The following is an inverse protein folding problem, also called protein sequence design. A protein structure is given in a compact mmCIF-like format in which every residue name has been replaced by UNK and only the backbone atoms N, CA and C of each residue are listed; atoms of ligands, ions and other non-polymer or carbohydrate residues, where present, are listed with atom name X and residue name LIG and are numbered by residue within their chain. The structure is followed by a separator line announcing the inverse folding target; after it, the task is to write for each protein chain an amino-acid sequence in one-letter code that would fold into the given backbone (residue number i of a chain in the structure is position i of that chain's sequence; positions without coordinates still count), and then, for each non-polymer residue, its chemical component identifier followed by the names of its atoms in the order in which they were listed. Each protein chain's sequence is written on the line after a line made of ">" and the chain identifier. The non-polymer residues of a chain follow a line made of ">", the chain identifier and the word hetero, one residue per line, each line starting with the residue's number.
data_IF_955635664363
#
_entry.id   IF_955635664363
#
_cell.length_a   1.000
_cell.length_b   1.000
_cell.length_c   1.000
_cell.angle_alpha   90.00
_cell.angle_beta   90.00
_cell.angle_gamma   90.00
#
_symmetry.space_group_name_H-M   'P 1'
#
loop_
_entity.id
_entity.type
_entity.pdbx_description
1 polymer ?
#
# COMPACT_ATOMS: atom_id res chain seq x y z
N UNK A 1 9.58 4.72 -10.24
CA UNK A 1 8.75 5.19 -11.29
C UNK A 1 8.39 6.41 -11.00
N UNK A 2 8.21 7.74 -11.80
CA UNK A 2 7.55 8.78 -11.71
C UNK A 2 6.26 9.16 -12.83
N UNK A 3 5.29 9.28 -12.48
CA UNK A 3 4.23 9.49 -13.34
C UNK A 3 3.33 11.01 -13.16
N UNK A 4 3.23 11.83 -14.03
CA UNK A 4 2.87 13.13 -14.54
C UNK A 4 1.25 12.73 -15.03
N UNK A 5 0.23 13.41 -14.30
CA UNK A 5 -1.01 13.22 -14.66
C UNK A 5 -1.64 14.86 -14.29
N UNK A 6 -2.84 15.05 -15.21
CA UNK A 6 -3.29 16.55 -15.09
C UNK A 6 -4.63 15.89 -14.03
N UNK A 7 -4.90 16.93 -13.22
CA UNK A 7 -6.28 16.86 -12.46
C UNK A 7 -7.48 17.19 -13.25
N UNK A 8 -8.24 16.57 -13.19
CA UNK A 8 -9.78 16.81 -13.33
C UNK A 8 -10.32 17.45 -12.58
N UNK A 9 -11.20 17.94 -12.73
CA UNK A 9 -12.44 19.04 -12.03
C UNK A 9 -13.46 18.30 -12.47
N UNK A 10 -14.85 17.10 -11.05
CA UNK A 10 -15.79 17.03 -11.77
C UNK A 10 -16.78 17.66 -10.78
N UNK A 11 -18.20 17.76 -11.00
CA UNK A 11 -19.34 18.44 -9.86
C UNK A 11 -18.99 19.46 -8.84
N UNK A 12 -18.03 19.61 -9.44
CA UNK A 12 -17.80 21.45 -9.11
C UNK A 12 -17.00 21.64 -7.52
N UNK A 13 -17.11 20.61 -6.97
CA UNK A 13 -15.88 20.38 -5.88
C UNK A 13 -14.82 19.43 -5.82
N UNK A 14 -14.75 18.10 -6.47
CA UNK A 14 -13.72 17.70 -6.66
C UNK A 14 -12.91 17.24 -7.43
N UNK A 15 -11.51 17.07 -7.43
CA UNK A 15 -10.48 16.91 -8.17
C UNK A 15 -10.26 15.32 -7.78
N UNK A 16 -10.09 14.92 -9.63
CA UNK A 16 -9.62 13.76 -9.79
C UNK A 16 -8.17 13.71 -10.52
N UNK A 17 -7.71 12.55 -10.27
CA UNK A 17 -5.99 12.39 -10.59
C UNK A 17 -6.51 10.76 -11.14
N UNK A 18 -5.99 10.23 -12.36
CA UNK A 18 -5.78 9.24 -12.80
C UNK A 18 -4.80 8.38 -12.17
N UNK A 19 -4.90 7.08 -11.87
CA UNK A 19 -3.89 6.13 -11.07
C UNK A 19 -3.50 5.39 -11.91
N UNK A 20 -2.12 5.23 -11.94
CA UNK A 20 -1.03 4.65 -12.97
C UNK A 20 -1.42 3.10 -13.09
N UNK A 21 -1.71 2.96 -14.55
CA UNK A 21 -2.52 1.71 -15.06
C UNK A 21 -1.89 0.44 -14.69
N UNK A 22 -0.25 0.29 -14.30
CA UNK A 22 0.06 -0.93 -13.97
C UNK A 22 0.65 -1.07 -12.83
N UNK A 23 0.17 -0.24 -11.76
CA UNK A 23 0.46 -0.20 -10.77
C UNK A 23 -0.94 -0.47 -10.16
N UNK A 24 -2.48 0.21 -10.34
CA UNK A 24 -3.93 -0.35 -10.02
C UNK A 24 -3.83 -1.72 -10.48
N UNK A 25 -3.37 -2.15 -11.53
CA UNK A 25 -3.16 -3.61 -11.87
C UNK A 25 -2.30 -4.27 -10.61
N UNK A 26 -0.77 -3.85 -10.72
CA UNK A 26 -0.50 -4.65 -9.22
C UNK A 26 -1.22 -4.82 -8.22
N UNK A 27 -2.18 -4.16 -7.57
CA UNK A 27 -2.52 -4.45 -6.49
C UNK A 27 -4.53 -4.86 -6.79
N UNK A 28 -4.58 -5.64 -8.09
CA UNK A 28 -5.89 -5.80 -8.82
C UNK A 28 -7.01 -5.42 -8.56
N UNK A 29 -6.60 -3.92 -7.99
CA UNK A 29 -7.96 -2.61 -8.12
C UNK A 29 -9.09 -2.76 -9.05
N UNK A 30 -10.33 -2.61 -8.60
CA UNK A 30 -11.53 -2.92 -9.95
C UNK A 30 -12.05 -1.96 -9.70
N UNK A 31 -13.42 -1.42 -10.43
CA UNK A 31 -14.30 -0.52 -9.98
C UNK A 31 -14.92 -0.90 -8.68
N UNK A 32 -15.05 0.54 -8.06
CA UNK A 32 -15.55 0.28 -6.79
C UNK A 32 -15.13 -0.17 -5.11
N UNK A 33 -13.34 -0.52 -5.55
CA UNK A 33 -12.51 -0.90 -4.58
C UNK A 33 -11.99 0.25 -3.94
N UNK A 34 -12.18 0.73 -2.70
CA UNK A 34 -11.93 1.25 -1.71
C UNK A 34 -10.33 1.79 -1.60
N UNK A 35 -9.66 3.02 -1.65
CA UNK A 35 -8.84 3.37 -1.61
C UNK A 35 -8.80 4.88 -0.11
N UNK A 36 -7.77 4.41 0.93
CA UNK A 36 -7.17 5.30 1.50
C UNK A 36 -6.31 6.34 1.28
N UNK A 37 -6.75 7.83 1.29
CA UNK A 37 -5.71 8.66 1.11
C UNK A 37 -5.62 9.71 2.14
N UNK A 38 -3.97 9.91 2.80
CA UNK A 38 -3.77 10.52 3.64
C UNK A 38 -2.88 11.67 3.28
N UNK A 39 -3.01 12.85 4.02
CA UNK A 39 -2.57 14.23 3.49
C UNK A 39 -1.10 13.82 4.43
N UNK A 40 -0.33 14.17 3.77
CA UNK A 40 1.09 14.33 4.91
C UNK A 40 1.16 15.40 5.02
N UNK A 41 2.65 15.74 6.08
CA UNK A 41 2.63 16.97 6.89
C UNK A 41 3.54 17.87 5.32
N UNK A 42 4.28 17.12 4.51
CA UNK A 42 5.11 18.00 3.63
C UNK A 42 4.13 17.89 2.06
N UNK A 43 2.46 18.04 2.37
CA UNK A 43 1.48 18.31 1.28
C UNK A 43 1.35 17.39 0.06
N UNK A 44 2.37 16.11 0.64
CA UNK A 44 1.90 15.38 -0.41
C UNK A 44 0.46 14.20 0.21
N UNK A 45 0.01 13.40 -0.84
CA UNK A 45 -1.03 12.36 -0.90
C UNK A 45 -0.35 11.06 -0.33
N UNK A 46 -0.70 9.82 0.22
CA UNK A 46 -0.40 8.75 0.14
C UNK A 46 -1.27 8.15 0.01
N UNK A 47 -1.54 7.18 -0.86
CA UNK A 47 -2.71 6.52 -1.37
C UNK A 47 -2.30 5.16 -1.37
N UNK A 48 -2.97 4.30 -0.69
CA UNK A 48 -3.03 2.71 -0.13
C UNK A 48 -4.29 2.02 -0.24
N UNK A 49 -4.25 0.42 -0.02
CA UNK A 49 -5.62 -0.11 0.24
C UNK A 49 -6.24 -0.05 1.90
N UNK A 50 -7.03 0.17 1.53
CA UNK A 50 -7.70 -0.06 3.62
C UNK A 50 -7.91 -1.42 3.37
N UNK A 51 -6.96 -1.61 4.91
CA UNK A 51 -7.02 -3.05 5.46
C UNK A 51 -8.05 -4.17 5.11
N UNK A 52 -9.18 -3.77 4.90
CA UNK A 52 -10.42 -4.88 4.65
C UNK A 52 -10.21 -4.60 2.83
N UNK A 53 -9.56 -4.19 1.94
CA UNK A 53 -8.98 -4.03 0.88
C UNK A 53 -8.22 -4.63 0.27
N UNK A 54 -7.07 -5.18 1.19
CA UNK A 54 -5.81 -6.03 1.19
C UNK A 54 -6.09 -7.12 0.73
N UNK A 55 -5.60 -8.01 -0.63
CA UNK A 55 -5.70 -8.96 -1.35
C UNK A 55 -5.07 -10.23 0.23
N UNK A 56 -5.21 -11.16 0.05
CA UNK A 56 -4.95 -12.17 1.01
C UNK A 56 -3.61 -12.62 0.73
N UNK A 57 -3.33 -12.56 -1.21
CA UNK A 57 -2.28 -12.34 -1.19
C UNK A 57 -0.63 -11.08 -0.82
N UNK A 58 -1.08 -10.53 -0.11
CA UNK A 58 -0.21 -9.71 0.13
C UNK A 58 -0.03 -9.38 1.40
N UNK A 59 -0.68 -10.25 2.29
CA UNK A 59 -0.50 -10.54 3.74
C UNK A 59 0.46 -11.54 3.94
N UNK A 60 0.50 -12.97 3.14
CA UNK A 60 1.43 -13.43 3.16
C UNK A 60 2.54 -12.71 3.22
N UNK A 61 3.45 -12.20 2.94
CA UNK A 61 4.56 -11.08 3.28
C UNK A 61 4.98 -10.81 4.99
N UNK A 62 3.69 -11.34 5.53
CA UNK A 62 4.23 -10.94 7.13
C UNK A 62 4.27 -12.53 7.49
N UNK A 63 5.86 -12.80 7.25
CA UNK A 63 7.21 -13.30 7.88
C UNK A 63 7.07 -14.81 8.47
N UNK A 64 6.58 -15.88 7.80
CA UNK A 64 6.55 -17.08 8.16
C UNK A 64 7.95 -17.42 9.16
N UNK A 65 8.12 -16.69 10.39
CA UNK A 65 9.10 -17.15 11.14
C UNK A 65 8.60 -18.71 11.52
N UNK A 66 9.40 -19.51 11.54
CA UNK A 66 9.33 -20.88 11.87
C UNK A 66 10.00 -20.32 13.15
N UNK A 67 9.16 -21.96 14.64
CA UNK A 67 9.66 -21.80 15.80
C UNK A 67 10.94 -21.88 15.81
N UNK A 68 11.81 -22.49 15.06
CA UNK A 68 12.89 -23.08 14.97
C UNK A 68 14.00 -21.65 14.93
N UNK A 69 13.35 -20.68 14.29
CA UNK A 69 14.73 -19.28 13.32
C UNK A 69 14.05 -18.02 14.28
N UNK A 70 13.43 -19.06 15.35
CA UNK A 70 13.25 -17.57 16.57
C UNK A 70 14.38 -17.80 17.30
N UNK A 71 14.41 -19.14 18.08
CA UNK A 71 15.68 -19.30 18.89
C UNK A 71 16.79 -19.11 18.34
N UNK A 72 17.40 -19.32 17.20
CA UNK A 72 18.21 -19.25 16.64
C UNK A 72 18.70 -17.35 16.85
N UNK A 73 17.78 -16.36 16.34
CA UNK A 73 18.14 -15.35 16.34
C UNK A 73 18.35 -14.71 18.19
N UNK A 74 17.61 -15.39 18.87
CA UNK A 74 17.87 -15.12 20.36
C UNK A 74 19.53 -15.28 21.19
N UNK A 75 19.62 -16.49 20.43
CA UNK A 75 21.04 -17.23 20.68
C UNK A 75 22.18 -16.17 19.97
N UNK A 76 21.70 -15.49 18.86
CA UNK A 76 23.18 -14.81 18.44
C UNK A 76 22.87 -13.80 19.08
N UNK A 77 21.65 -12.90 19.69
CA UNK A 77 21.45 -11.80 19.64
C UNK A 77 21.93 -11.46 21.18
N UNK A 78 22.63 -12.63 22.14
CA UNK A 78 22.57 -12.51 23.24
C UNK A 78 24.53 -13.38 23.87
N UNK A 79 25.04 -13.81 22.42
CA UNK A 79 26.26 -14.13 22.29
C UNK A 79 27.47 -13.23 21.63
N UNK A 80 26.93 -11.70 21.14
CA UNK A 80 27.36 -10.81 21.22
C UNK A 80 27.44 -9.82 22.42
#
# INVERSE_FOLDING_TARGET
>A
MRYRRRVQVVGGSTYIVSLPKEWAKSLNLQHGTELVLEVMPDSTLKVYLSDEARPEALLEEELKFDKSSVELFFIKLIAS
#
